data_IF_228396612421
#
_entry.id   IF_228396612421
#
_cell.length_a   1.000
_cell.length_b   1.000
_cell.length_c   1.000
_cell.angle_alpha   90.00
_cell.angle_beta   90.00
_cell.angle_gamma   90.00
#
_symmetry.space_group_name_H-M   'P 1'
#
loop_
_entity.id
_entity.type
_entity.pdbx_description
1 polymer ?
#
# COMPACT_ATOMS: atom_id res chain seq x y z
N UNK A 1 8.15 25.99 6.82
CA UNK A 1 7.28 25.54 6.49
C UNK A 1 7.06 24.35 5.69
N UNK A 2 6.69 22.93 6.23
CA UNK A 2 6.66 21.83 5.97
C UNK A 2 5.33 21.56 4.81
N UNK A 3 5.46 21.82 3.49
CA UNK A 3 4.45 21.42 2.66
C UNK A 3 4.00 19.89 3.00
N UNK A 4 2.67 20.02 3.58
CA UNK A 4 2.05 18.51 3.65
C UNK A 4 1.62 17.96 2.18
N UNK A 5 2.39 17.00 1.81
CA UNK A 5 2.40 16.38 0.16
C UNK A 5 1.15 15.42 0.83
N UNK A 6 0.07 15.69 -0.24
CA UNK A 6 -0.90 14.77 -0.58
C UNK A 6 -0.45 13.94 -1.38
N UNK A 7 -0.93 12.53 -1.18
CA UNK A 7 -1.03 11.37 -2.46
C UNK A 7 -0.97 11.41 -3.32
N UNK A 8 -1.95 12.39 -3.55
CA UNK A 8 -2.61 12.64 -4.48
C UNK A 8 -2.29 13.36 -5.80
N UNK A 9 -1.26 14.05 -5.54
CA UNK A 9 -0.12 14.94 -6.40
C UNK A 9 1.34 14.58 -6.24
N UNK A 10 1.60 13.11 -5.79
CA UNK A 10 3.04 12.56 -6.13
C UNK A 10 2.96 12.05 -7.37
N UNK A 11 3.69 12.46 -8.61
CA UNK A 11 4.43 11.94 -9.88
C UNK A 11 4.89 10.57 -9.38
N UNK A 12 4.03 9.42 -10.07
CA UNK A 12 4.27 7.80 -10.19
C UNK A 12 5.60 8.06 -11.52
N UNK A 13 6.71 7.46 -10.85
CA UNK A 13 7.87 7.32 -12.14
C UNK A 13 7.78 5.35 -11.91
N UNK A 14 7.47 5.68 -13.12
CA UNK A 14 7.41 3.87 -13.46
C UNK A 14 8.87 3.23 -14.15
N UNK A 15 10.09 2.80 -13.61
CA UNK A 15 11.19 2.60 -14.01
C UNK A 15 11.41 0.50 -14.15
N UNK A 16 11.75 0.19 -15.12
CA UNK A 16 11.33 -0.90 -15.32
C UNK A 16 10.76 -1.77 -14.68
N UNK A 17 9.35 -1.39 -15.13
CA UNK A 17 8.12 -1.95 -14.52
C UNK A 17 8.31 -2.21 -13.07
N UNK A 18 8.84 -1.31 -12.39
CA UNK A 18 8.60 -0.80 -11.06
C UNK A 18 8.41 0.35 -10.62
N UNK A 19 7.74 0.77 -9.51
CA UNK A 19 7.39 2.07 -9.41
C UNK A 19 8.48 2.38 -8.23
N UNK A 20 9.48 4.06 -8.44
CA UNK A 20 10.18 4.54 -8.08
C UNK A 20 9.81 5.85 -7.75
N UNK A 21 11.16 6.75 -6.92
CA UNK A 21 11.21 8.14 -6.43
C UNK A 21 12.56 8.39 -6.89
N UNK A 22 12.30 9.94 -7.06
CA UNK A 22 14.29 10.10 -6.36
C UNK A 22 14.19 10.59 -5.03
N UNK A 23 15.50 10.90 -5.02
CA UNK A 23 16.14 11.14 -3.80
C UNK A 23 15.73 12.27 -3.16
N UNK A 24 15.40 13.15 -4.07
CA UNK A 24 15.07 14.29 -3.77
C UNK A 24 13.43 14.34 -3.24
N UNK A 25 12.75 13.77 -3.75
CA UNK A 25 11.75 13.15 -3.06
C UNK A 25 10.88 12.22 -2.10
N UNK A 26 12.26 11.39 -2.23
CA UNK A 26 12.18 10.42 -0.88
C UNK A 26 12.38 11.49 0.23
N UNK A 27 13.69 12.55 0.23
CA UNK A 27 13.72 13.39 1.20
C UNK A 27 12.94 14.10 1.80
N UNK A 28 11.92 14.43 0.52
CA UNK A 28 10.55 15.53 1.51
C UNK A 28 9.51 14.90 1.84
N UNK A 29 9.36 13.22 1.43
CA UNK A 29 8.65 12.58 2.40
C UNK A 29 8.87 11.98 3.87
N UNK A 30 10.01 11.92 3.90
CA UNK A 30 10.52 11.59 4.96
C UNK A 30 10.79 12.95 5.85
N UNK A 31 10.55 13.99 5.30
CA UNK A 31 10.94 15.48 6.53
C UNK A 31 12.21 15.52 6.63
N UNK A 32 12.95 15.12 5.85
CA UNK A 32 14.34 15.15 6.11
C UNK A 32 15.33 15.89 4.89
N UNK A 33 16.88 16.06 4.84
CA UNK A 33 17.32 16.52 3.51
C UNK A 33 17.88 15.66 2.73
N UNK A 34 18.19 16.29 1.27
CA UNK A 34 18.62 15.13 0.38
C UNK A 34 20.10 14.16 1.07
N UNK A 35 20.94 15.21 1.56
CA UNK A 35 22.49 14.78 2.36
C UNK A 35 22.06 13.99 2.76
N UNK A 36 21.11 13.91 3.75
CA UNK A 36 20.96 12.79 4.56
C UNK A 36 20.89 11.37 4.40
N UNK A 37 19.81 11.28 3.20
CA UNK A 37 19.88 10.07 2.27
C UNK A 37 21.18 9.62 1.81
N UNK A 38 21.31 10.55 1.15
CA UNK A 38 22.92 9.94 0.55
C UNK A 38 23.94 9.47 1.53
N UNK A 39 23.88 10.35 2.83
CA UNK A 39 25.12 10.24 3.20
C UNK A 39 24.43 8.39 4.59
N UNK A 40 23.32 8.16 3.97
CA UNK A 40 22.65 7.33 5.06
C UNK A 40 23.22 6.09 3.88
N UNK A 41 22.39 6.17 2.61
CA UNK A 41 23.02 4.67 1.93
C UNK A 41 24.42 5.14 1.97
N UNK A 42 25.39 5.87 1.47
CA UNK A 42 26.79 5.32 1.73
C UNK A 42 27.32 4.47 2.60
N UNK A 43 26.67 5.14 4.01
CA UNK A 43 27.38 4.68 5.30
C UNK A 43 26.60 2.68 5.51
N UNK A 44 26.07 2.09 4.55
CA UNK A 44 24.75 1.44 4.65
C UNK A 44 25.24 0.74 3.08
N UNK A 45 26.04 0.88 2.11
CA UNK A 45 25.54 0.81 1.00
C UNK A 45 25.54 -1.16 0.84
N UNK A 46 26.22 -1.59 1.73
CA UNK A 46 26.21 -3.41 1.96
C UNK A 46 24.61 -3.88 2.27
N UNK A 47 23.96 -2.69 2.49
CA UNK A 47 22.81 -3.32 2.95
C UNK A 47 22.20 -2.74 1.76
N UNK A 48 21.97 -2.26 0.44
CA UNK A 48 21.30 -2.13 -0.61
C UNK A 48 22.07 -2.78 -1.38
N UNK A 49 21.04 -3.13 -2.65
CA UNK A 49 21.08 -4.16 -3.61
C UNK A 49 20.52 -3.01 -5.31
N UNK A 50 21.65 -3.11 -5.97
CA UNK A 50 21.01 -2.71 -7.17
C UNK A 50 19.80 -3.74 -7.79
N UNK A 51 18.66 -3.35 -8.65
CA UNK A 51 17.73 -3.74 -9.16
C UNK A 51 16.69 -4.56 -7.86
N UNK A 52 16.78 -4.13 -6.70
CA UNK A 52 16.04 -4.60 -5.42
C UNK A 52 15.91 -3.21 -4.62
N UNK A 53 16.39 -2.35 -4.44
CA UNK A 53 16.08 -1.33 -3.75
C UNK A 53 16.34 -0.35 -3.81
N UNK A 54 17.27 0.04 -5.19
CA UNK A 54 17.10 1.39 -6.18
C UNK A 54 17.76 0.37 -7.64
N UNK A 55 17.86 1.51 -8.65
CA UNK A 55 18.04 1.93 -10.06
C UNK A 55 19.34 3.05 -9.59
N UNK A 56 20.34 2.50 -10.99
CA UNK A 56 21.51 3.91 -10.96
C UNK A 56 20.70 3.98 -12.22
N UNK A 57 19.94 5.21 -12.74
CA UNK A 57 20.19 5.86 -14.45
C UNK A 57 21.11 6.62 -14.68
N UNK A 58 22.18 6.56 -15.92
CA UNK A 58 22.97 6.98 -16.41
C UNK A 58 22.72 7.01 -17.97
N UNK A 59 23.17 8.15 -18.65
CA UNK A 59 23.03 7.86 -20.27
C UNK A 59 21.53 8.33 -20.79
N UNK A 60 21.57 7.37 -21.39
CA UNK A 60 20.64 7.44 -22.19
C UNK A 60 18.76 7.13 -21.14
N UNK A 61 19.30 6.62 -20.31
CA UNK A 61 17.95 6.17 -19.46
C UNK A 61 17.93 7.66 -18.53
N UNK A 62 19.04 8.19 -18.25
CA UNK A 62 18.87 9.88 -17.21
C UNK A 62 17.91 10.74 -18.34
N UNK A 63 18.55 10.89 -20.13
CA UNK A 63 17.88 11.71 -20.74
C UNK A 63 16.40 11.85 -20.74
N UNK A 64 16.13 10.13 -20.85
CA UNK A 64 14.55 10.44 -20.84
C UNK A 64 13.93 10.17 -19.75
N UNK A 65 14.00 10.10 -18.59
CA UNK A 65 13.83 10.46 -17.78
C UNK A 65 13.71 12.02 -16.89
N UNK A 66 14.50 12.68 -17.54
CA UNK A 66 14.73 14.03 -17.81
C UNK A 66 12.97 14.67 -18.16
N UNK A 67 13.23 14.14 -19.06
CA UNK A 67 11.54 14.26 -19.99
C UNK A 67 10.80 14.50 -19.39
N UNK A 68 10.51 13.36 -18.96
CA UNK A 68 9.70 13.08 -17.86
C UNK A 68 9.46 13.79 -16.75
N UNK A 69 10.75 13.97 -15.98
CA UNK A 69 10.32 14.67 -15.00
C UNK A 69 10.46 16.53 -15.08
N UNK A 70 10.58 17.08 -15.95
CA UNK A 70 10.61 18.56 -16.62
C UNK A 70 9.75 19.21 -15.93
N UNK A 71 8.60 18.74 -16.27
CA UNK A 71 7.23 19.47 -15.37
C UNK A 71 6.91 18.79 -14.23
N UNK A 72 7.94 18.29 -13.33
CA UNK A 72 7.11 17.20 -12.25
C UNK A 72 7.58 18.08 -11.13
N UNK A 73 7.33 17.91 -9.80
CA UNK A 73 7.67 18.76 -8.53
C UNK A 73 9.54 18.66 -8.13
N UNK A 74 10.13 18.03 -8.96
CA UNK A 74 11.53 17.12 -8.72
C UNK A 74 12.31 17.27 -10.25
N UNK A 75 12.41 18.39 -10.87
CA UNK A 75 12.71 18.64 -12.45
C UNK A 75 14.49 17.78 -11.53
N UNK A 76 15.06 17.14 -12.69
CA UNK A 76 16.35 16.77 -12.77
C UNK A 76 17.56 17.68 -13.44
N UNK A 77 18.05 18.31 -12.56
CA UNK A 77 19.04 18.92 -13.13
C UNK A 77 20.28 18.99 -14.36
N UNK A 78 20.22 19.43 -14.89
CA UNK A 78 21.03 19.04 -16.78
C UNK A 78 22.33 18.99 -16.10
N UNK A 79 22.83 19.05 -15.48
CA UNK A 79 24.44 18.81 -14.78
C UNK A 79 24.60 17.57 -14.47
N UNK A 80 23.37 16.77 -13.82
CA UNK A 80 23.49 15.85 -13.07
C UNK A 80 24.01 14.19 -13.85
N UNK A 81 25.51 13.49 -13.37
CA UNK A 81 25.55 12.43 -14.14
C UNK A 81 24.92 11.00 -14.09
N UNK A 82 24.33 10.87 -13.13
CA UNK A 82 23.68 9.79 -12.57
C UNK A 82 22.53 10.22 -11.78
N UNK A 83 21.16 9.77 -11.90
CA UNK A 83 20.27 9.42 -10.46
C UNK A 83 19.89 8.17 -10.00
N UNK A 84 19.39 7.95 -8.38
CA UNK A 84 19.34 7.12 -8.26
C UNK A 84 18.04 7.06 -7.80
N UNK A 85 17.18 6.11 -8.42
CA UNK A 85 15.58 5.95 -8.15
C UNK A 85 15.62 4.70 -6.95
N UNK A 86 14.90 5.05 -6.39
CA UNK A 86 14.58 3.98 -5.00
C UNK A 86 13.11 3.65 -5.17
N UNK A 87 13.10 2.19 -4.77
CA UNK A 87 11.84 1.36 -4.96
C UNK A 87 11.25 1.17 -3.25
N UNK A 88 9.78 0.78 -3.81
CA UNK A 88 9.43 0.85 -2.27
C UNK A 88 10.38 0.48 -1.49
N UNK A 89 11.17 -1.18 -1.43
CA UNK A 89 12.14 -1.66 -0.87
C UNK A 89 13.00 -0.84 -0.47
N UNK A 90 13.75 0.10 -0.96
CA UNK A 90 14.87 1.02 -0.65
C UNK A 90 14.33 2.14 -0.21
N UNK A 91 13.08 2.68 0.00
CA UNK A 91 12.57 3.95 0.42
C UNK A 91 12.11 3.48 2.10
N UNK A 92 11.61 1.81 2.25
CA UNK A 92 11.20 1.14 3.46
C UNK A 92 12.92 1.03 4.35
N UNK A 93 13.78 0.48 3.70
CA UNK A 93 15.11 0.70 4.08
C UNK A 93 15.59 1.89 4.83
N UNK A 94 15.56 3.05 3.83
CA UNK A 94 15.56 4.37 4.53
C UNK A 94 14.99 4.68 6.09
N UNK A 95 13.76 4.15 5.80
CA UNK A 95 13.21 4.96 6.89
C UNK A 95 13.18 4.16 8.58
N UNK A 96 14.06 2.99 8.12
CA UNK A 96 15.28 2.23 9.48
C UNK A 96 16.10 3.45 9.85
N UNK A 97 16.68 4.30 9.02
CA UNK A 97 17.51 4.85 9.60
C UNK A 97 17.49 6.44 9.79
N UNK A 98 15.98 6.84 9.51
CA UNK A 98 15.90 8.34 9.57
C UNK A 98 14.87 8.41 11.12
N UNK A 99 15.09 9.22 11.66
CA UNK A 99 14.59 9.24 13.14
C UNK A 99 13.39 10.75 12.94
N UNK A 100 12.84 10.51 11.79
CA UNK A 100 11.67 11.88 11.63
C UNK A 100 10.37 11.41 11.92
N UNK A 101 9.89 11.79 12.27
CA UNK A 101 8.24 11.47 12.29
C UNK A 101 7.66 10.85 11.26
N UNK A 102 8.11 11.30 10.24
CA UNK A 102 7.28 10.47 8.68
C UNK A 102 8.25 9.32 8.71
N UNK A 103 8.95 9.30 9.29
CA UNK A 103 10.13 7.73 8.71
C UNK A 103 9.57 6.76 10.61
N UNK A 104 9.05 7.48 10.96
CA UNK A 104 7.81 6.53 12.24
C UNK A 104 6.78 6.01 12.22
N UNK A 105 6.14 6.84 11.07
CA UNK A 105 4.58 6.62 10.37
C UNK A 105 4.90 5.08 9.17
N UNK A 106 5.98 5.52 9.07
CA UNK A 106 6.74 4.23 7.59
C UNK A 106 6.46 2.89 8.86
N UNK A 107 7.86 3.32 9.74
CA UNK A 107 7.96 1.89 10.58
C UNK A 107 6.31 1.47 10.83
N UNK A 108 5.43 2.46 12.04
CA UNK A 108 4.36 1.84 12.77
C UNK A 108 3.37 1.02 11.44
N UNK A 109 3.17 1.69 9.71
CA UNK A 109 2.37 0.96 9.03
C UNK A 109 3.02 -0.82 9.01
N UNK A 110 4.59 -0.76 8.91
CA UNK A 110 4.74 -2.06 8.42
C UNK A 110 5.03 -3.27 9.82
N UNK A 111 4.81 -2.53 11.08
CA UNK A 111 4.97 -3.21 11.98
C UNK A 111 3.25 -3.89 11.98
N UNK A 112 2.46 -2.41 11.89
CA UNK A 112 0.82 -3.14 11.48
C UNK A 112 1.33 -4.42 10.45
N UNK A 113 1.70 -4.04 9.39
CA UNK A 113 1.31 -4.92 8.44
C UNK A 113 2.19 -6.00 8.55
N UNK A 114 3.07 -6.32 9.81
CA UNK A 114 3.62 -7.57 9.75
C UNK A 114 2.93 -8.30 11.18
N UNK A 115 2.64 -7.62 12.30
CA UNK A 115 2.01 -8.41 13.32
C UNK A 115 0.50 -8.13 13.07
N UNK A 116 -0.14 -7.38 12.26
CA UNK A 116 -1.61 -7.58 12.05
C UNK A 116 -1.72 -7.53 10.64
N UNK A 117 -1.00 -8.87 9.60
CA UNK A 117 -1.70 -8.85 8.13
C UNK A 117 -2.73 -9.03 7.85
N UNK A 118 -3.49 -7.90 8.00
CA UNK A 118 -4.90 -7.36 7.67
C UNK A 118 -4.94 -7.77 6.69
N UNK A 119 -5.63 -9.47 6.20
CA UNK A 119 -5.72 -10.05 4.71
C UNK A 119 -5.78 -9.22 4.14
N UNK A 120 -4.75 -9.42 2.74
CA UNK A 120 -3.87 -8.73 1.59
C UNK A 120 -5.72 -7.91 1.01
N UNK A 121 -5.59 -6.84 1.12
CA UNK A 121 -6.20 -5.49 0.49
C UNK A 121 -6.75 -6.22 -0.54
N UNK A 122 -8.52 -6.90 -0.55
CA UNK A 122 -9.02 -7.47 -1.04
C UNK A 122 -8.89 -7.34 -2.34
N UNK A 123 -8.26 -7.93 -3.34
CA UNK A 123 -8.82 -7.02 -4.80
C UNK A 123 -9.78 -6.88 -5.05
N UNK A 124 -10.07 -5.39 -6.01
CA UNK A 124 -11.11 -4.67 -5.35
C UNK A 124 -12.14 -5.84 -6.37
N UNK A 125 -12.39 -5.94 -5.96
CA UNK A 125 -13.41 -7.65 -6.53
C UNK A 125 -14.45 -6.96 -6.77
N UNK A 126 -15.22 -6.21 -7.55
CA UNK A 126 -16.25 -5.48 -7.47
C UNK A 126 -17.57 -5.99 -6.83
N UNK A 127 -18.31 -5.50 -6.49
CA UNK A 127 -20.13 -6.54 -5.99
C UNK A 127 -20.62 -5.99 -7.35
N UNK A 128 -20.91 -7.53 -7.60
CA UNK A 128 -21.28 -7.35 -9.10
C UNK A 128 -22.72 -7.67 -9.09
N UNK A 129 -23.48 -6.41 -9.18
CA UNK A 129 -25.35 -6.20 -8.93
C UNK A 129 -25.54 -7.27 -10.56
N UNK A 130 -26.67 -7.79 -9.80
CA UNK A 130 -27.39 -8.77 -11.08
C UNK A 130 -28.42 -7.89 -11.79
N UNK A 131 -28.66 -7.99 -13.23
CA UNK A 131 -29.43 -7.25 -14.34
C UNK A 131 -30.34 -7.88 -15.11
N UNK A 132 -30.60 -9.12 -14.50
CA UNK A 132 -31.49 -10.38 -15.19
C UNK A 132 -30.28 -11.06 -16.17
N UNK A 133 -29.34 -10.53 -16.62
CA UNK A 133 -28.47 -11.49 -17.56
C UNK A 133 -27.09 -11.34 -17.08
N UNK A 134 -26.86 -11.34 -15.92
CA UNK A 134 -25.50 -11.78 -15.05
C UNK A 134 -25.74 -13.31 -14.73
N UNK A 135 -24.96 -13.70 -15.31
CA UNK A 135 -24.63 -15.78 -14.92
C UNK A 135 -23.52 -15.60 -13.79
N UNK A 136 -24.00 -16.59 -12.24
CA UNK A 136 -22.94 -17.02 -11.52
C UNK A 136 -23.14 -18.51 -12.18
N UNK A 137 -21.36 -18.84 -12.48
CA UNK A 137 -21.20 -20.13 -12.73
C UNK A 137 -20.46 -20.84 -11.89
N UNK A 138 -20.43 -22.12 -11.27
CA UNK A 138 -20.05 -22.90 -10.42
C UNK A 138 -19.19 -23.80 -11.33
N UNK A 139 -17.82 -23.88 -10.64
CA UNK A 139 -17.03 -24.81 -11.06
C UNK A 139 -16.37 -26.02 -10.20
N UNK A 140 -16.62 -27.03 -10.64
CA UNK A 140 -15.76 -28.30 -10.01
C UNK A 140 -14.16 -28.34 -9.74
N UNK A 141 -13.64 -29.30 -8.72
CA UNK A 141 -12.18 -29.28 -8.59
C UNK A 141 -11.44 -29.04 -9.60
N UNK A 142 -11.57 -29.71 -11.04
CA UNK A 142 -11.18 -30.08 -11.91
C UNK A 142 -11.43 -28.71 -12.95
N UNK A 143 -12.19 -27.81 -12.32
CA UNK A 143 -12.64 -26.82 -13.77
C UNK A 143 -14.18 -26.92 -14.93
N UNK A 144 -14.39 -27.83 -14.00
CA UNK A 144 -15.88 -28.51 -15.55
C UNK A 144 -16.79 -27.14 -14.39
N UNK A 145 -17.63 -26.99 -14.99
CA UNK A 145 -19.13 -26.54 -14.90
C UNK A 145 -19.99 -27.57 -14.22
N UNK A 146 -19.84 -27.30 -13.30
CA UNK A 146 -20.85 -28.24 -11.81
C UNK A 146 -22.38 -27.60 -12.27
N UNK A 147 -22.95 -26.29 -12.49
CA UNK A 147 -24.14 -25.71 -12.87
C UNK A 147 -24.05 -24.05 -12.90
N UNK A 148 -25.59 -23.47 -13.44
CA UNK A 148 -24.87 -22.21 -13.87
C UNK A 148 -26.05 -21.35 -13.36
N UNK A 149 -26.62 -20.17 -12.92
CA UNK A 149 -27.51 -19.72 -12.06
C UNK A 149 -27.59 -17.89 -12.76
N UNK A 150 -28.75 -17.14 -13.09
CA UNK A 150 -28.67 -16.06 -13.19
C UNK A 150 -28.69 -15.01 -11.72
N UNK A 151 -28.36 -14.29 -12.06
CA UNK A 151 -28.50 -13.21 -10.72
C UNK A 151 -29.84 -12.36 -10.69
N UNK A 152 -30.62 -12.60 -9.89
CA UNK A 152 -31.58 -11.35 -9.85
C UNK A 152 -31.12 -10.43 -10.17
N UNK A 153 -32.42 -9.32 -10.64
CA UNK A 153 -32.05 -7.70 -10.23
C UNK A 153 -31.76 -7.29 -9.14
N UNK A 154 -32.37 -7.64 -8.07
CA UNK A 154 -32.41 -7.34 -6.71
C UNK A 154 -31.05 -7.81 -5.85
N UNK A 155 -30.23 -9.02 -6.62
CA UNK A 155 -29.33 -9.67 -5.68
C UNK A 155 -27.90 -8.93 -6.39
N UNK A 156 -27.17 -9.56 -5.45
CA UNK A 156 -25.49 -9.19 -5.66
C UNK A 156 -24.66 -10.22 -5.38
N UNK A 157 -23.43 -10.41 -6.13
CA UNK A 157 -22.61 -11.29 -5.96
C UNK A 157 -21.16 -10.52 -5.49
N UNK A 158 -20.67 -11.20 -4.97
CA UNK A 158 -19.06 -10.65 -3.65
C UNK A 158 -18.89 -12.03 -3.02
N UNK A 159 -17.23 -11.94 -2.62
CA UNK A 159 -17.04 -12.85 -2.08
C UNK A 159 -17.47 -12.31 -0.73
N UNK A 160 -17.56 -13.86 0.69
CA UNK A 160 -17.97 -13.34 1.71
C UNK A 160 -16.83 -11.93 2.42
N UNK A 161 -15.44 -11.81 2.28
CA UNK A 161 -15.30 -10.60 2.72
C UNK A 161 -15.29 -9.49 2.18
N UNK A 162 -15.66 -9.27 0.95
CA UNK A 162 -16.23 -8.26 0.31
C UNK A 162 -17.52 -7.97 1.02
N UNK A 163 -18.70 -8.56 1.34
CA UNK A 163 -19.77 -8.68 1.62
C UNK A 163 -19.29 -8.24 3.32
N UNK A 164 -18.58 -8.87 4.13
CA UNK A 164 -17.90 -8.50 5.32
C UNK A 164 -18.01 -7.18 5.64
N UNK A 165 -17.19 -6.61 4.79
CA UNK A 165 -16.41 -5.18 4.93
C UNK A 165 -17.47 -4.10 4.32
N UNK A 166 -18.40 -4.30 3.41
CA UNK A 166 -19.48 -3.73 3.03
C UNK A 166 -20.37 -3.52 4.57
N UNK A 167 -20.62 -4.46 5.10
CA UNK A 167 -21.28 -4.44 6.41
C UNK A 167 -20.34 -3.60 7.85
N UNK A 168 -19.62 -3.66 7.77
CA UNK A 168 -18.66 -2.70 8.81
C UNK A 168 -18.59 -1.45 8.07
N UNK A 169 -18.54 -0.78 6.67
CA UNK A 169 -18.66 0.12 6.32
C UNK A 169 -19.92 1.16 6.39
N UNK A 170 -21.31 -0.26 6.82
CA UNK A 170 -22.63 0.88 7.05
C UNK A 170 -22.80 0.97 8.24
N UNK A 171 -21.44 0.58 9.36
CA UNK A 171 -22.23 0.66 10.73
C UNK A 171 -22.64 -0.99 10.93
N UNK A 172 -22.48 -1.84 10.75
CA UNK A 172 -22.92 -3.24 10.94
C UNK A 172 -21.62 -4.09 11.84
N UNK A 173 -21.96 -4.21 12.99
CA UNK A 173 -20.98 -5.50 13.43
C UNK A 173 -21.43 -7.09 13.19
N UNK A 174 -20.55 -7.73 12.70
CA UNK A 174 -20.78 -8.82 12.36
C UNK A 174 -20.14 -9.89 13.75
N UNK A 175 -20.71 -10.89 14.51
CA UNK A 175 -19.78 -11.21 15.68
C UNK A 175 -20.85 -12.95 15.99
N UNK A 176 -19.99 -13.72 16.07
CA UNK A 176 -20.82 -15.23 16.33
C UNK A 176 -21.42 -15.06 17.94
N UNK A 177 -22.57 -15.83 17.60
CA UNK A 177 -23.26 -16.21 19.15
C UNK A 177 -22.31 -15.92 20.51
N UNK A 178 -21.11 -16.90 20.39
CA UNK A 178 -19.90 -17.03 21.29
C UNK A 178 -19.00 -15.93 21.29
N UNK A 179 -18.83 -15.20 20.06
CA UNK A 179 -17.93 -13.83 20.19
C UNK A 179 -19.24 -13.05 21.26
N UNK A 180 -20.11 -12.82 20.67
CA UNK A 180 -21.07 -11.85 21.83
C UNK A 180 -21.35 -12.36 23.40
N UNK A 181 -21.34 -13.45 23.48
CA UNK A 181 -21.58 -14.23 24.91
C UNK A 181 -20.39 -14.00 25.34
N UNK A 182 -19.14 -14.15 24.92
CA UNK A 182 -17.64 -13.11 25.65
C UNK A 182 -17.70 -12.13 25.90
N UNK A 183 -17.81 -10.92 24.93
CA UNK A 183 -17.47 -9.50 25.06
C UNK A 183 -19.26 -9.25 26.63
N UNK A 184 -19.93 -9.88 26.56
CA UNK A 184 -21.10 -10.10 27.36
C UNK A 184 -20.35 -10.00 29.03
N UNK A 185 -19.70 -10.82 28.81
CA UNK A 185 -19.16 -11.81 30.17
C UNK A 185 -18.13 -11.14 30.68
N UNK A 186 -17.25 -10.53 29.25
CA UNK A 186 -16.35 -9.50 30.29
C UNK A 186 -16.65 -8.21 30.29
N UNK A 187 -17.52 -7.60 29.71
CA UNK A 187 -18.20 -6.30 30.37
C UNK A 187 -18.95 -6.60 31.51
N UNK A 188 -19.32 -7.91 32.13
CA UNK A 188 -20.23 -8.10 33.20
C UNK A 188 -18.94 -7.80 34.15
N UNK A 189 -18.16 -8.78 33.96
CA UNK A 189 -16.86 -9.08 34.86
C UNK A 189 -16.33 -8.10 35.20
N UNK A 190 -16.09 -6.99 34.45
CA UNK A 190 -15.47 -5.58 34.44
C UNK A 190 -16.24 -4.41 35.30
N UNK A 191 -17.59 -4.72 35.09
CA UNK A 191 -18.59 -3.86 35.99
C UNK A 191 -18.47 -4.77 37.76
N UNK A 192 -18.78 -5.78 37.39
CA UNK A 192 -18.50 -7.06 38.68
C UNK A 192 -17.26 -6.61 39.69
N UNK A 193 -15.96 -6.42 39.05
CA UNK A 193 -14.64 -6.83 39.77
C UNK A 193 -14.68 -4.70 40.69
N UNK A 194 -15.61 -3.56 40.12
CA UNK A 194 -15.28 -2.16 40.17
C UNK A 194 -16.90 -2.11 41.89
N UNK A 195 -17.14 -3.19 42.21
CA UNK A 195 -17.81 -3.03 43.52
C UNK A 195 -16.89 -3.54 44.83
#
# INVERSE_FOLDING_TARGET
MITQISAETISLIIHQNTPVITTELLARLYGTEVNNIKVNFTRNADRFVEGKHFYKAVGDDLKNLRVTLSNSQNPVSPKTRSLILWTERGAARHAKMLETDQAWEVFEKLEDCYFNPKRPPAKHEPMIEGDGRTLLIHFDEHGNVEFTEKVPKDAMVCTAERFRLYLEQHGWLIASKNDIAKVVNQAVNKLMLNF
#
